data_IF_039446806462
#
_entry.id   IF_039446806462
#
_cell.length_a   1.000
_cell.length_b   1.000
_cell.length_c   1.000
_cell.angle_alpha   90.00
_cell.angle_beta   90.00
_cell.angle_gamma   90.00
#
_symmetry.space_group_name_H-M   'P 1'
#
loop_
_entity.id
_entity.type
_entity.pdbx_description
1 polymer ?
#
# COMPACT_ATOMS: atom_id res chain seq x y z
N UNK A 1 4.88 26.12 -23.08
CA UNK A 1 5.21 25.72 -21.68
C UNK A 1 6.34 24.98 -21.99
N UNK A 2 7.05 25.10 -20.80
CA UNK A 2 8.48 24.31 -20.37
C UNK A 2 8.48 22.61 -21.08
N UNK A 3 8.44 21.94 -21.44
CA UNK A 3 7.45 20.33 -21.47
C UNK A 3 8.62 19.61 -20.60
N UNK A 4 7.72 19.16 -19.44
CA UNK A 4 8.23 18.15 -18.54
C UNK A 4 8.63 17.19 -19.32
N UNK A 5 10.09 16.85 -19.21
CA UNK A 5 11.12 15.75 -19.44
C UNK A 5 10.99 14.71 -18.30
N UNK A 6 11.07 13.36 -17.95
CA UNK A 6 10.41 12.73 -16.72
C UNK A 6 11.22 11.20 -17.49
N UNK A 7 12.01 10.38 -16.12
CA UNK A 7 12.10 8.90 -16.39
C UNK A 7 10.76 8.83 -15.41
N UNK A 8 10.51 7.28 -15.81
CA UNK A 8 8.80 7.49 -15.59
C UNK A 8 8.78 6.00 -14.90
N UNK A 9 9.08 5.42 -13.97
CA UNK A 9 8.32 4.06 -13.43
C UNK A 9 6.88 3.84 -13.77
N UNK A 10 7.08 2.34 -14.82
CA UNK A 10 5.81 1.84 -15.14
C UNK A 10 5.01 0.34 -14.22
N UNK A 11 3.91 0.77 -13.88
CA UNK A 11 3.83 -0.36 -12.86
C UNK A 11 2.78 -0.31 -11.92
N UNK A 12 1.72 -1.60 -12.05
CA UNK A 12 0.33 -1.20 -11.27
C UNK A 12 0.90 -0.67 -9.82
N UNK A 13 2.02 -1.41 -8.68
CA UNK A 13 2.83 -1.14 -7.75
C UNK A 13 1.94 -1.29 -6.37
N UNK A 14 1.34 -2.07 -6.63
CA UNK A 14 0.19 -2.65 -5.56
C UNK A 14 1.19 -3.05 -4.17
N UNK A 15 0.98 -2.37 -3.22
CA UNK A 15 2.18 -2.69 -1.87
C UNK A 15 3.48 -1.93 -2.15
N UNK A 16 3.96 -1.73 -2.84
CA UNK A 16 4.96 -0.88 -3.24
C UNK A 16 6.36 -1.87 -2.63
N UNK A 17 6.60 -3.47 -2.94
CA UNK A 17 7.20 -3.95 -2.56
C UNK A 17 8.84 -3.91 -2.76
N UNK A 18 9.50 -4.64 -2.31
CA UNK A 18 11.22 -4.44 -2.57
C UNK A 18 11.29 -4.68 -4.14
N UNK A 19 10.78 -5.60 -5.01
CA UNK A 19 10.43 -5.13 -6.16
C UNK A 19 10.65 -3.80 -7.06
N UNK A 20 9.21 -3.58 -6.64
CA UNK A 20 8.72 -1.96 -7.18
C UNK A 20 10.03 -0.95 -6.57
N UNK A 21 10.68 -1.28 -5.25
CA UNK A 21 11.66 -0.19 -4.88
C UNK A 21 12.27 -0.15 -5.78
N UNK A 22 13.40 -1.40 -6.42
CA UNK A 22 14.40 -0.96 -7.70
C UNK A 22 14.12 -0.13 -8.47
N UNK A 23 12.95 -0.55 -9.09
CA UNK A 23 12.05 0.72 -10.32
C UNK A 23 12.47 1.99 -9.60
N UNK A 24 11.51 2.02 -8.46
CA UNK A 24 11.77 3.50 -7.98
C UNK A 24 13.32 4.19 -7.39
N UNK A 25 14.50 3.49 -6.81
CA UNK A 25 15.62 3.46 -6.99
C UNK A 25 16.01 4.04 -8.49
N UNK A 26 16.20 3.72 -9.30
CA UNK A 26 16.60 3.41 -10.51
C UNK A 26 16.08 4.99 -11.24
N UNK A 27 14.61 4.84 -11.41
CA UNK A 27 14.37 6.15 -11.58
C UNK A 27 14.77 6.89 -10.81
N UNK A 28 15.58 7.62 -9.61
CA UNK A 28 16.08 8.48 -8.94
C UNK A 28 17.80 8.88 -9.64
N UNK A 29 17.70 7.44 -9.69
CA UNK A 29 19.59 7.42 -10.25
C UNK A 29 19.46 8.08 -11.49
N UNK A 30 18.61 7.90 -12.18
CA UNK A 30 18.71 8.40 -14.22
C UNK A 30 18.12 9.62 -13.70
N UNK A 31 17.01 10.30 -13.03
CA UNK A 31 16.26 11.35 -12.48
C UNK A 31 17.60 12.53 -12.31
N UNK A 32 18.38 12.35 -11.64
CA UNK A 32 19.67 12.34 -11.15
C UNK A 32 20.66 12.57 -11.73
N UNK A 33 21.29 11.98 -13.12
CA UNK A 33 21.98 12.01 -13.85
C UNK A 33 21.60 12.42 -15.20
N UNK A 34 20.27 12.78 -15.52
CA UNK A 34 20.01 12.78 -17.20
C UNK A 34 19.15 14.02 -16.68
N UNK A 35 19.20 14.81 -15.68
CA UNK A 35 18.09 15.82 -15.40
C UNK A 35 16.75 15.87 -15.78
N UNK A 36 16.43 14.70 -15.40
CA UNK A 36 14.52 14.04 -15.79
C UNK A 36 14.00 14.04 -14.32
N UNK A 37 12.05 14.79 -14.55
CA UNK A 37 11.93 14.46 -13.60
C UNK A 37 11.66 13.51 -12.78
N UNK A 38 11.92 12.75 -11.96
CA UNK A 38 11.54 11.43 -11.50
C UNK A 38 9.86 11.03 -11.25
N UNK A 39 9.31 10.59 -11.96
CA UNK A 39 7.88 10.03 -11.98
C UNK A 39 7.53 8.83 -12.03
N UNK A 40 6.24 8.37 -11.64
CA UNK A 40 5.72 7.25 -11.35
C UNK A 40 3.71 7.41 -12.24
N UNK A 41 4.20 6.34 -13.07
CA UNK A 41 2.62 6.17 -13.73
C UNK A 41 2.32 4.60 -13.14
N UNK A 42 1.14 4.81 -12.60
CA UNK A 42 0.19 3.46 -11.63
C UNK A 42 -1.13 4.08 -12.28
N UNK A 43 -1.97 3.16 -11.58
CA UNK A 43 -3.47 2.69 -12.04
C UNK A 43 -4.44 2.80 -10.95
N UNK A 44 -5.50 3.04 -11.30
CA UNK A 44 -6.50 3.39 -9.90
C UNK A 44 -7.00 2.31 -9.78
N UNK A 45 -6.96 1.67 -10.56
CA UNK A 45 -8.04 0.26 -10.38
C UNK A 45 -7.02 -1.01 -11.12
N UNK A 46 -7.30 -2.02 -10.64
CA UNK A 46 -6.38 -3.16 -10.72
C UNK A 46 -6.95 -3.66 -12.47
N UNK A 47 -5.94 -3.90 -12.91
CA UNK A 47 -6.27 -4.21 -14.55
C UNK A 47 -6.78 -5.96 -14.43
N UNK A 48 -6.69 -6.49 -13.98
CA UNK A 48 -7.45 -7.71 -13.89
C UNK A 48 -9.15 -7.49 -13.88
N UNK A 49 -9.68 -6.72 -12.80
CA UNK A 49 -11.00 -6.02 -12.82
C UNK A 49 -11.74 -5.77 -13.95
N UNK A 50 -10.94 -4.87 -14.95
CA UNK A 50 -11.41 -4.84 -15.99
C UNK A 50 -11.53 -5.78 -17.18
N UNK A 51 -10.11 -6.43 -16.92
CA UNK A 51 -9.70 -7.05 -18.27
C UNK A 51 -10.70 -8.68 -17.79
N UNK A 52 -10.50 -9.17 -16.95
CA UNK A 52 -10.81 -10.20 -16.46
C UNK A 52 -11.78 -10.44 -15.60
N UNK A 53 -12.90 -9.36 -15.14
CA UNK A 53 -14.14 -9.06 -14.63
C UNK A 53 -13.92 -9.79 -13.41
N UNK A 54 -12.53 -10.20 -12.53
CA UNK A 54 -11.82 -10.82 -11.66
C UNK A 54 -11.66 -9.53 -10.20
N UNK A 55 -12.71 -9.59 -9.10
CA UNK A 55 -11.95 -8.69 -7.98
C UNK A 55 -10.79 -9.37 -7.38
N UNK A 56 -9.50 -8.34 -7.54
CA UNK A 56 -8.41 -8.76 -7.20
C UNK A 56 -8.14 -7.63 -5.61
N UNK A 57 -8.67 -8.20 -4.69
CA UNK A 57 -7.93 -7.34 -3.07
C UNK A 57 -6.85 -6.41 -3.18
N UNK A 58 -6.74 -4.73 -3.33
CA UNK A 58 -5.43 -4.58 -3.39
C UNK A 58 -4.86 -4.30 -1.79
N UNK A 59 -3.91 -4.98 -1.88
CA UNK A 59 -2.86 -4.83 -0.40
C UNK A 59 -2.83 -3.08 -0.08
N UNK A 60 -2.44 -1.61 -0.60
CA UNK A 60 -2.70 -0.47 -0.46
C UNK A 60 -4.33 0.16 -1.32
N UNK A 61 -4.70 1.04 -0.74
CA UNK A 61 -5.67 2.20 -1.36
C UNK A 61 -4.64 2.98 -2.32
N UNK A 62 -4.75 3.58 -3.38
CA UNK A 62 -4.27 4.49 -4.03
C UNK A 62 -3.55 5.52 -3.30
N UNK A 63 -4.50 6.07 -2.38
CA UNK A 63 -4.08 7.29 -1.67
C UNK A 63 -2.80 6.18 -0.59
N UNK A 64 -2.95 5.72 0.08
CA UNK A 64 -1.86 4.85 0.89
C UNK A 64 -0.44 4.64 -0.37
N UNK A 65 -1.10 3.40 -1.50
CA UNK A 65 0.07 3.84 -2.13
C UNK A 65 0.70 5.52 -2.72
N UNK A 66 0.52 6.18 -3.24
CA UNK A 66 0.70 7.40 -2.86
C UNK A 66 1.62 8.06 -2.24
N UNK A 67 1.14 7.84 -1.07
CA UNK A 67 1.81 8.15 0.57
C UNK A 67 2.84 7.15 0.62
N UNK A 68 3.10 6.44 0.34
CA UNK A 68 4.10 5.03 0.23
C UNK A 68 5.11 5.75 -0.49
N UNK A 69 4.75 6.21 -1.96
CA UNK A 69 6.19 6.46 -2.73
C UNK A 69 7.14 7.30 -3.02
N UNK A 70 6.03 8.51 -1.86
CA UNK A 70 6.18 9.69 -1.16
C UNK A 70 7.13 9.78 -0.19
N UNK A 71 6.85 9.37 0.83
CA UNK A 71 7.61 8.76 2.18
C UNK A 71 9.02 8.47 2.15
N UNK A 72 8.53 6.97 1.26
CA UNK A 72 9.80 6.23 1.04
C UNK A 72 11.12 6.40 0.21
N UNK A 73 10.28 7.24 -0.99
CA UNK A 73 11.53 7.65 -1.77
C UNK A 73 11.39 8.85 -2.40
N UNK A 74 10.27 9.43 -2.17
CA UNK A 74 10.67 11.18 -2.01
C UNK A 74 10.12 11.62 -3.19
N UNK A 75 9.39 10.68 -4.07
CA UNK A 75 8.60 10.66 -5.70
C UNK A 75 7.40 11.45 -5.67
N UNK A 76 7.57 12.93 -5.62
CA UNK A 76 6.13 13.52 -5.89
C UNK A 76 5.33 13.39 -7.08
N UNK A 77 5.79 13.31 -8.42
CA UNK A 77 5.24 13.45 -9.75
C UNK A 77 4.90 12.06 -9.88
N UNK A 78 3.69 11.79 -9.31
CA UNK A 78 2.93 10.86 -9.51
C UNK A 78 1.55 10.09 -10.19
N UNK A 79 1.38 9.70 -11.27
CA UNK A 79 0.29 9.69 -12.00
C UNK A 79 -0.40 8.85 -11.76
N UNK A 80 -1.78 8.82 -11.30
CA UNK A 80 -2.77 7.60 -11.80
C UNK A 80 -3.45 7.91 -12.68
N UNK A 81 -3.06 6.73 -14.21
CA UNK A 81 -3.60 6.37 -15.12
C UNK A 81 -4.97 5.93 -14.90
N UNK A 82 -6.27 6.56 -15.29
CA UNK A 82 -7.70 5.74 -15.28
C UNK A 82 -7.52 4.83 -16.85
N UNK A 83 -8.52 3.62 -15.82
CA UNK A 83 -8.04 2.75 -16.84
C UNK A 83 -9.68 2.29 -17.00
N UNK A 84 -9.52 2.94 -18.43
CA UNK A 84 -11.00 2.58 -18.66
C UNK A 84 -10.94 2.03 -20.18
N UNK A 85 -12.27 2.37 -20.94
CA UNK A 85 -11.89 1.56 -22.44
C UNK A 85 -11.15 1.55 -23.33
N UNK A 86 -10.69 3.07 -23.09
CA UNK A 86 -10.02 3.70 -23.91
C UNK A 86 -8.54 3.55 -23.98
N UNK A 87 -7.94 3.36 -22.82
CA UNK A 87 -6.91 3.00 -22.25
C UNK A 87 -6.81 1.28 -22.28
N UNK A 88 -7.57 0.72 -22.17
CA UNK A 88 -7.75 -0.77 -22.14
C UNK A 88 -7.42 -1.43 -23.54
N UNK A 89 -8.11 -0.63 -24.59
CA UNK A 89 -7.95 -0.87 -25.96
C UNK A 89 -6.66 -0.20 -26.78
N UNK A 90 -5.42 0.16 -26.19
CA UNK A 90 -4.83 0.85 -26.98
C UNK A 90 -3.96 0.14 -26.97
N UNK A 91 -3.08 -0.22 -28.50
CA UNK A 91 -2.16 -1.31 -28.85
C UNK A 91 -1.06 -0.52 -27.92
N UNK A 92 -0.19 -1.53 -27.54
CA UNK A 92 1.05 -1.68 -26.68
C UNK A 92 2.48 0.10 -27.30
N UNK A 93 2.62 -0.21 -28.86
CA UNK A 93 2.79 0.54 -29.33
C UNK A 93 2.47 2.27 -29.46
N UNK A 94 1.36 2.28 -29.19
CA UNK A 94 0.56 3.64 -29.15
C UNK A 94 0.38 4.14 -27.78
N UNK A 95 0.44 3.17 -26.81
CA UNK A 95 1.27 3.31 -25.13
C UNK A 95 2.08 4.05 -25.29
N UNK A 96 3.14 3.19 -25.79
CA UNK A 96 4.44 3.98 -25.42
C UNK A 96 4.38 5.90 -26.22
N UNK A 97 4.12 5.50 -27.42
CA UNK A 97 4.10 7.03 -27.72
C UNK A 97 3.13 7.89 -26.92
N UNK A 98 2.34 7.75 -27.07
CA UNK A 98 1.43 8.20 -25.67
C UNK A 98 2.01 9.00 -24.31
N UNK A 99 3.11 7.60 -23.60
CA UNK A 99 3.91 8.23 -22.71
C UNK A 99 5.05 9.24 -23.35
N UNK A 100 5.64 8.95 -24.32
CA UNK A 100 6.08 10.41 -25.15
C UNK A 100 5.89 11.40 -25.01
N UNK A 101 4.70 11.78 -25.73
CA UNK A 101 3.65 12.96 -26.24
C UNK A 101 2.92 13.48 -25.22
N UNK A 102 2.27 12.76 -24.38
CA UNK A 102 1.34 13.39 -23.65
C UNK A 102 2.51 13.75 -22.41
N UNK A 103 2.77 12.49 -21.85
CA UNK A 103 3.61 12.56 -20.41
C UNK A 103 5.37 13.09 -20.48
N UNK A 104 6.00 13.24 -21.42
CA UNK A 104 7.19 13.85 -21.49
C UNK A 104 7.68 12.60 -21.41
N UNK A 105 8.12 11.43 -21.51
CA UNK A 105 8.70 10.38 -20.89
C UNK A 105 10.02 10.42 -21.94
N UNK A 106 11.41 10.55 -21.24
CA UNK A 106 12.95 10.50 -22.13
C UNK A 106 13.30 9.33 -21.55
N UNK A 107 12.84 8.72 -20.60
CA UNK A 107 13.19 7.41 -19.86
C UNK A 107 12.62 6.58 -19.30
N UNK A 108 12.19 5.33 -20.08
CA UNK A 108 11.44 4.15 -18.86
C UNK A 108 11.59 3.23 -18.11
N UNK A 109 10.88 3.04 -17.07
CA UNK A 109 11.82 1.90 -16.06
C UNK A 109 10.51 1.13 -16.13
N UNK A 110 10.89 -0.64 -15.89
CA UNK A 110 9.54 -1.14 -15.80
C UNK A 110 10.39 -2.75 -15.67
N UNK A 111 9.32 -3.43 -15.06
CA UNK A 111 9.78 -4.76 -14.40
C UNK A 111 9.90 -5.73 -15.84
N UNK A 112 10.60 -6.70 -15.60
CA UNK A 112 10.99 -7.61 -16.87
C UNK A 112 9.62 -8.62 -17.14
N UNK A 113 9.04 -9.00 -16.07
CA UNK A 113 7.30 -9.34 -16.20
C UNK A 113 6.07 -8.27 -16.65
N UNK A 114 6.69 -7.22 -16.65
CA UNK A 114 5.97 -5.66 -17.03
C UNK A 114 5.14 -6.49 -18.21
N UNK A 115 3.30 -6.61 -18.09
CA UNK A 115 2.40 -6.40 -19.54
C UNK A 115 1.88 -4.91 -19.62
N UNK A 116 1.53 -4.39 -21.26
CA UNK A 116 1.10 -3.14 -20.81
C UNK A 116 0.40 -3.28 -22.83
N UNK A 117 -0.23 -2.42 -22.85
CA UNK A 117 -1.08 -2.54 -23.99
C UNK A 117 -2.64 -3.17 -23.90
N UNK A 118 -3.27 -3.31 -25.45
CA UNK A 118 -4.79 -4.36 -25.29
C UNK A 118 -4.20 -5.80 -24.50
N UNK A 119 -4.59 -6.19 -24.19
CA UNK A 119 -4.89 -7.72 -23.55
C UNK A 119 -3.62 -7.83 -22.97
N UNK A 120 -2.43 -7.52 -22.48
CA UNK A 120 -1.63 -7.37 -22.01
C UNK A 120 -0.27 -7.58 -22.79
N UNK A 121 -0.55 -7.26 -24.34
CA UNK A 121 0.44 -7.65 -25.53
C UNK A 121 1.90 -7.28 -25.68
N UNK A 122 1.92 -6.05 -24.67
CA UNK A 122 3.33 -5.26 -24.86
C UNK A 122 4.04 -6.00 -23.90
N UNK A 123 5.08 -6.41 -24.24
CA UNK A 123 6.55 -7.12 -23.06
C UNK A 123 7.51 -6.43 -22.79
N UNK A 124 8.41 -6.01 -21.58
CA UNK A 124 9.59 -5.50 -21.40
C UNK A 124 10.47 -5.24 -22.85
N UNK A 125 10.41 -6.81 -23.86
CA UNK A 125 11.64 -6.61 -24.65
C UNK A 125 11.09 -5.48 -26.09
N UNK A 126 9.73 -5.52 -26.09
CA UNK A 126 8.58 -4.58 -26.77
C UNK A 126 9.23 -3.13 -26.24
N UNK A 127 8.91 -2.88 -25.05
CA UNK A 127 9.01 -1.37 -24.78
C UNK A 127 10.57 -1.15 -24.78
N UNK A 128 11.96 -1.75 -24.84
CA UNK A 128 12.95 -1.55 -25.07
C UNK A 128 13.49 -1.03 -26.31
N UNK A 129 12.98 -2.39 -27.32
CA UNK A 129 12.90 -2.13 -29.00
C UNK A 129 12.14 -0.86 -29.39
N UNK A 130 10.96 0.06 -28.80
CA UNK A 130 10.54 0.66 -28.70
C UNK A 130 10.90 2.56 -28.45
N UNK A 131 11.36 2.04 -27.09
CA UNK A 131 12.29 3.32 -26.52
C UNK A 131 13.83 3.40 -27.53
N UNK A 132 14.63 2.35 -28.31
CA UNK A 132 15.65 2.55 -29.31
C UNK A 132 14.96 3.54 -30.38
N UNK A 133 13.69 3.00 -30.88
CA UNK A 133 12.87 3.80 -32.08
C UNK A 133 13.06 5.48 -31.65
N UNK A 134 12.15 5.58 -30.58
CA UNK A 134 11.86 6.98 -30.04
C UNK A 134 13.27 7.48 -29.84
N UNK A 135 14.32 7.09 -29.69
CA UNK A 135 15.62 7.62 -28.85
C UNK A 135 15.46 8.08 -27.70
N UNK A 136 14.96 7.41 -26.80
CA UNK A 136 14.42 7.77 -25.50
C UNK A 136 15.52 6.19 -24.10
N UNK A 137 15.92 6.88 -23.50
CA UNK A 137 16.49 5.26 -22.35
C UNK A 137 15.19 4.95 -22.08
N UNK A 138 15.54 3.36 -21.53
CA UNK A 138 15.06 2.29 -21.10
C UNK A 138 15.98 1.29 -20.47
N UNK A 139 15.04 1.01 -18.73
CA UNK A 139 15.50 -0.12 -18.38
C UNK A 139 14.78 -0.87 -17.63
N UNK A 140 15.07 -2.06 -17.36
CA UNK A 140 14.15 -3.43 -17.39
C UNK A 140 14.89 -3.74 -16.31
N UNK A 141 14.13 -3.95 -15.28
CA UNK A 141 14.64 -4.19 -13.75
C UNK A 141 14.70 -5.96 -13.68
N UNK A 142 15.40 -6.73 -13.08
CA UNK A 142 15.12 -7.99 -12.57
C UNK A 142 14.18 -8.20 -12.04
N UNK A 143 14.02 -9.16 -11.41
CA UNK A 143 13.09 -10.44 -10.09
C UNK A 143 13.91 -9.72 -9.35
N UNK A 144 13.40 -9.15 -7.86
CA UNK A 144 14.05 -8.80 -6.81
C UNK A 144 13.65 -9.85 -5.84
N UNK A 145 14.29 -10.89 -4.86
CA UNK A 145 14.29 -12.14 -4.17
C UNK A 145 14.60 -11.72 -2.67
N UNK A 146 13.78 -12.26 -1.94
CA UNK A 146 14.11 -11.55 -0.30
C UNK A 146 13.64 -13.63 0.15
N UNK A 147 15.11 -13.69 1.00
CA UNK A 147 14.85 -15.24 1.13
C UNK A 147 14.86 -16.35 0.06
N UNK A 148 15.63 -16.28 -0.94
CA UNK A 148 15.23 -17.12 -2.35
C UNK A 148 13.94 -17.04 -2.98
N UNK A 149 12.78 -16.24 -2.67
CA UNK A 149 11.89 -15.94 -3.04
C UNK A 149 11.37 -14.60 -3.84
N UNK A 150 10.46 -14.85 -5.02
CA UNK A 150 10.77 -13.92 -5.88
C UNK A 150 9.51 -12.68 -5.16
N UNK A 151 9.73 -11.47 -4.86
CA UNK A 151 8.53 -10.24 -4.23
C UNK A 151 7.73 -10.27 -5.14
N UNK A 152 6.18 -10.56 -4.61
CA UNK A 152 5.31 -10.29 -5.91
C UNK A 152 4.36 -10.08 -4.45
N UNK A 153 2.73 -9.18 -5.31
CA UNK A 153 2.46 -8.46 -4.47
C UNK A 153 0.94 -10.00 -4.51
N UNK A 154 1.38 -10.89 -4.84
CA UNK A 154 0.27 -12.04 -5.08
C UNK A 154 0.88 -13.23 -3.62
N UNK A 155 2.29 -12.62 -3.55
CA UNK A 155 2.77 -13.30 -2.35
C UNK A 155 2.22 -12.72 -1.00
N UNK A 156 2.57 -11.28 -0.71
CA UNK A 156 2.07 -10.51 0.18
C UNK A 156 1.02 -10.44 0.31
N UNK A 157 -0.14 -10.98 -0.15
CA UNK A 157 -1.55 -10.93 0.04
C UNK A 157 -1.60 -12.27 0.83
N UNK A 158 -1.23 -13.40 0.08
CA UNK A 158 -1.16 -14.44 1.41
C UNK A 158 -0.55 -14.64 2.42
N UNK A 159 0.41 -13.91 2.87
CA UNK A 159 1.27 -13.62 3.97
C UNK A 159 0.32 -12.67 4.99
N UNK A 160 -0.02 -11.06 4.01
CA UNK A 160 -1.11 -10.62 4.95
C UNK A 160 -2.65 -11.39 5.50
N UNK A 161 -3.16 -12.40 4.43
CA UNK A 161 -4.13 -13.26 5.22
C UNK A 161 -4.31 -14.37 5.78
N UNK A 162 -2.54 -14.76 5.88
CA UNK A 162 -2.42 -16.02 7.02
C UNK A 162 -2.05 -14.92 8.32
N UNK A 163 -1.77 -13.81 8.19
CA UNK A 163 -1.89 -13.04 9.35
C UNK A 163 0.02 -13.11 9.80
N UNK A 164 0.68 -13.70 8.57
CA UNK A 164 2.14 -12.97 9.13
C UNK A 164 2.37 -11.83 8.41
N UNK A 165 2.40 -10.90 9.41
CA UNK A 165 2.53 -9.92 9.13
C UNK A 165 4.17 -9.50 8.85
N UNK A 166 4.79 -9.54 9.73
CA UNK A 166 6.16 -9.44 9.87
C UNK A 166 7.09 -9.94 8.70
N UNK A 167 6.54 -11.26 8.49
CA UNK A 167 7.21 -11.74 7.12
C UNK A 167 6.31 -10.86 5.76
N UNK A 168 5.07 -10.99 5.88
CA UNK A 168 4.93 -9.50 4.96
C UNK A 168 5.23 -8.06 4.72
N UNK A 169 5.96 -7.73 5.61
CA UNK A 169 6.73 -6.42 5.64
C UNK A 169 8.39 -6.67 5.33
N UNK A 170 8.79 -7.73 5.66
CA UNK A 170 10.24 -8.19 5.10
C UNK A 170 10.16 -7.80 3.39
N UNK A 171 8.95 -8.48 2.94
CA UNK A 171 8.83 -8.52 1.28
C UNK A 171 8.26 -7.21 0.98
N UNK A 172 7.39 -6.24 1.75
CA UNK A 172 7.31 -5.28 1.17
C UNK A 172 8.70 -3.86 1.25
N UNK A 173 9.07 -4.65 2.48
CA UNK A 173 10.49 -3.67 2.36
C UNK A 173 9.72 -2.50 3.48
N UNK A 174 8.96 -2.21 3.84
CA UNK A 174 8.48 -1.27 5.09
C UNK A 174 6.95 -1.48 5.53
N UNK A 175 6.56 -1.32 6.51
CA UNK A 175 5.20 -1.63 7.22
C UNK A 175 4.47 -1.62 6.45
N UNK A 176 3.23 -2.88 6.55
CA UNK A 176 1.51 -2.48 6.30
C UNK A 176 1.02 -1.37 6.70
N UNK A 177 0.50 -0.56 5.65
CA UNK A 177 -0.13 0.57 6.32
C UNK A 177 -1.95 0.91 6.27
N UNK A 178 -2.64 1.24 6.87
CA UNK A 178 -4.28 1.34 6.82
C UNK A 178 -4.28 3.21 6.97
N UNK A 179 -4.36 4.36 6.14
CA UNK A 179 -4.57 5.51 6.50
C UNK A 179 -6.20 5.55 6.67
N UNK A 180 -6.94 6.53 7.09
CA UNK A 180 -7.83 6.38 7.47
C UNK A 180 -8.23 8.17 8.01
N UNK A 181 -9.60 8.41 7.83
CA UNK A 181 -10.02 8.98 9.02
C UNK A 181 -10.54 8.44 10.15
N UNK A 182 -10.71 9.32 11.30
CA UNK A 182 -10.92 8.57 12.39
C UNK A 182 -12.46 8.97 13.17
N UNK A 183 -13.15 7.57 12.97
CA UNK A 183 -14.70 7.60 12.89
C UNK A 183 -15.39 7.55 14.59
N UNK A 184 -16.45 7.87 14.36
CA UNK A 184 -17.36 7.50 15.98
C UNK A 184 -17.50 5.91 15.63
N UNK A 185 -17.06 5.51 17.15
CA UNK A 185 -17.22 3.80 17.60
C UNK A 185 -18.28 3.67 18.19
N UNK A 186 -18.64 2.73 19.25
CA UNK A 186 -19.65 2.30 20.32
C UNK A 186 -19.01 2.76 21.42
N UNK A 187 -17.48 3.40 21.42
CA UNK A 187 -16.97 3.84 23.21
C UNK A 187 -17.18 2.48 23.95
N UNK A 188 -16.97 1.73 23.46
CA UNK A 188 -16.64 0.88 24.64
C UNK A 188 -15.44 0.76 25.26
N UNK A 189 -14.74 0.91 24.81
CA UNK A 189 -13.08 1.46 25.34
C UNK A 189 -13.19 2.43 26.38
N UNK A 190 -14.04 3.35 26.19
CA UNK A 190 -13.99 4.11 27.15
C UNK A 190 -14.23 3.86 28.53
N UNK A 191 -15.58 2.93 28.61
CA UNK A 191 -15.67 2.50 29.77
C UNK A 191 -15.05 1.18 30.21
N UNK A 192 -13.72 0.82 29.51
CA UNK A 192 -12.61 -0.37 30.04
C UNK A 192 -11.44 0.51 30.55
N UNK A 193 -11.22 1.87 30.21
CA UNK A 193 -10.48 2.70 30.76
C UNK A 193 -8.93 2.93 29.21
N UNK A 194 -9.75 2.06 28.46
CA UNK A 194 -8.88 1.73 27.15
C UNK A 194 -9.19 2.58 25.78
N UNK A 195 -9.71 3.73 25.67
CA UNK A 195 -10.09 4.63 24.38
C UNK A 195 -9.69 4.37 23.22
N UNK A 196 -10.53 3.80 21.96
CA UNK A 196 -10.12 3.40 20.84
C UNK A 196 -10.39 4.17 19.96
N UNK A 197 -9.50 4.75 18.61
CA UNK A 197 -9.92 5.19 18.20
C UNK A 197 -10.42 4.41 16.72
N UNK A 198 -11.39 4.72 15.80
CA UNK A 198 -12.19 3.49 15.18
C UNK A 198 -11.65 3.86 13.62
N UNK A 199 -11.39 3.40 12.36
CA UNK A 199 -11.01 3.36 11.10
C UNK A 199 -11.32 2.42 10.31
N UNK A 200 -11.26 2.39 8.90
CA UNK A 200 -12.12 1.60 8.11
C UNK A 200 -11.26 1.38 7.09
N UNK A 201 -10.63 0.02 6.47
CA UNK A 201 -10.72 -0.37 5.15
C UNK A 201 -11.16 0.15 4.24
N UNK A 202 -10.66 0.73 3.12
CA UNK A 202 -11.01 0.70 2.03
C UNK A 202 -11.76 0.07 0.94
N UNK A 203 -12.82 0.45 0.19
CA UNK A 203 -13.37 -0.79 -0.54
C UNK A 203 -12.65 -1.07 -1.57
N UNK A 204 -12.39 -2.81 -1.42
CA UNK A 204 -11.46 -3.26 -2.44
C UNK A 204 -10.04 -3.49 -1.50
N UNK A 205 -9.56 -2.88 -0.77
CA UNK A 205 -8.52 -3.11 -0.29
C UNK A 205 -8.51 -4.52 0.93
N UNK A 206 -7.56 -5.01 1.07
CA UNK A 206 -7.51 -6.38 1.63
C UNK A 206 -7.44 -5.96 2.81
N UNK A 207 -8.24 -6.78 3.75
CA UNK A 207 -7.81 -6.55 5.07
C UNK A 207 -6.98 -8.14 5.80
N UNK A 208 -6.36 -7.46 6.60
CA UNK A 208 -5.46 -8.40 7.23
C UNK A 208 -5.92 -9.68 7.71
N UNK A 209 -5.21 -10.64 8.17
CA UNK A 209 -6.27 -11.83 9.06
C UNK A 209 -6.67 -11.40 10.46
N UNK A 210 -7.53 -11.44 10.84
CA UNK A 210 -8.46 -11.02 11.86
C UNK A 210 -7.33 -11.18 13.19
N UNK A 211 -7.77 -10.26 14.55
CA UNK A 211 -6.54 -10.33 15.71
C UNK A 211 -5.74 -9.15 15.91
N UNK A 212 -5.33 -9.32 16.61
CA UNK A 212 -4.70 -8.08 18.03
C UNK A 212 -3.24 -7.79 17.39
N UNK A 213 -2.59 -6.30 16.62
CA UNK A 213 -1.92 -6.01 16.30
C UNK A 213 -0.73 -5.02 17.49
N UNK A 214 0.54 -5.24 17.48
CA UNK A 214 1.45 -4.32 17.30
C UNK A 214 1.92 -3.67 16.25
N UNK A 215 1.27 -1.69 16.77
CA UNK A 215 0.87 -0.98 15.21
C UNK A 215 2.04 0.60 15.80
N UNK A 216 2.49 1.18 15.20
CA UNK A 216 2.59 2.96 15.18
C UNK A 216 1.35 3.55 14.46
N UNK A 217 1.36 3.98 14.85
CA UNK A 217 0.40 5.46 14.80
C UNK A 217 1.10 6.89 14.63
N UNK A 218 0.65 7.07 13.52
CA UNK A 218 1.18 8.57 12.89
C UNK A 218 -0.07 9.31 12.78
N UNK A 219 0.07 10.86 13.53
CA UNK A 219 -0.87 11.52 13.76
C UNK A 219 -0.36 13.12 12.21
N UNK A 220 -1.33 13.63 11.83
CA UNK A 220 -1.27 14.62 10.98
C UNK A 220 0.34 15.63 11.23
N UNK A 221 0.20 16.12 12.34
CA UNK A 221 0.88 17.11 13.20
C UNK A 221 2.59 16.05 13.50
N UNK A 222 3.01 15.11 12.72
CA UNK A 222 3.64 14.18 12.80
C UNK A 222 4.36 13.53 13.98
N UNK A 223 3.38 13.67 15.04
CA UNK A 223 3.86 13.07 16.14
C UNK A 223 3.36 11.62 15.92
N UNK A 224 4.61 10.19 16.50
CA UNK A 224 4.47 8.78 16.83
C UNK A 224 3.89 8.02 17.57
N UNK A 225 2.91 7.14 17.98
CA UNK A 225 2.62 6.75 18.81
C UNK A 225 2.76 4.97 18.54
N UNK A 226 3.02 4.49 19.88
CA UNK A 226 2.75 3.20 20.19
C UNK A 226 1.48 2.65 20.65
N UNK A 227 0.75 1.76 19.41
CA UNK A 227 -0.66 1.59 19.72
C UNK A 227 -1.05 -0.03 19.58
N UNK A 228 -2.08 -0.66 19.95
CA UNK A 228 -2.44 -1.95 19.92
C UNK A 228 -3.92 -1.83 18.73
N UNK A 229 -4.11 -2.27 17.62
CA UNK A 229 -5.10 -2.63 16.87
C UNK A 229 -5.30 -3.77 17.11
N UNK A 230 -6.77 -4.15 16.57
CA UNK A 230 -7.97 -4.69 16.44
C UNK A 230 -8.55 -4.98 15.34
N UNK A 231 -8.42 -6.00 14.49
CA UNK A 231 -8.82 -5.94 13.38
C UNK A 231 -9.68 -7.22 13.33
N UNK A 232 -11.45 -7.05 13.34
CA UNK A 232 -12.07 -7.65 13.66
C UNK A 232 -13.61 -7.70 13.06
N UNK A 233 -14.59 -8.24 12.76
CA UNK A 233 -16.01 -7.53 12.40
C UNK A 233 -17.15 -7.48 13.39
N UNK A 234 -17.34 -6.29 13.39
CA UNK A 234 -18.79 -6.02 14.44
C UNK A 234 -19.97 -6.00 14.19
N UNK A 235 -20.59 -6.52 14.57
CA UNK A 235 -22.55 -6.51 14.41
C UNK A 235 -22.63 -4.90 14.14
N UNK A 236 -23.33 -4.46 13.48
CA UNK A 236 -24.59 -3.05 13.28
C UNK A 236 -25.70 -3.61 13.45
N UNK A 237 -26.63 -2.92 13.77
CA UNK A 237 -28.11 -2.81 14.41
C UNK A 237 -28.92 -3.00 12.57
N UNK A 238 -27.92 -3.16 11.42
CA UNK A 238 -28.43 -3.47 10.48
C UNK A 238 -27.81 -4.26 9.91
N UNK A 239 -27.24 -5.70 10.72
CA UNK A 239 -27.16 -6.97 10.21
C UNK A 239 -25.81 -6.63 9.11
N UNK A 240 -25.52 -5.03 8.79
CA UNK A 240 -24.21 -5.24 8.14
C UNK A 240 -23.02 -5.85 9.00
N UNK A 241 -22.26 -6.87 8.91
CA UNK A 241 -20.86 -6.78 9.34
C UNK A 241 -19.79 -5.99 8.51
N UNK A 242 -19.61 -4.72 9.53
CA UNK A 242 -18.48 -3.92 8.69
C UNK A 242 -17.18 -4.56 9.43
N UNK A 243 -15.93 -4.94 8.71
CA UNK A 243 -14.63 -4.98 9.14
C UNK A 243 -14.10 -3.65 9.59
N UNK A 244 -13.33 -3.90 10.73
CA UNK A 244 -12.94 -2.11 11.06
C UNK A 244 -11.51 -2.63 11.73
N UNK A 245 -10.46 -1.48 11.75
CA UNK A 245 -9.03 -1.24 12.98
C UNK A 245 -9.47 -0.68 13.84
N UNK A 246 -9.79 -1.04 15.31
CA UNK A 246 -10.19 -0.47 16.22
C UNK A 246 -8.49 -0.40 17.10
N UNK A 247 -8.19 0.62 17.24
CA UNK A 247 -6.69 1.03 18.02
C UNK A 247 -7.15 1.87 19.18
N UNK A 248 -6.12 1.39 20.43
CA UNK A 248 -5.84 1.63 21.41
C UNK A 248 -4.26 2.28 20.90
N UNK A 249 -4.11 3.99 21.17
CA UNK A 249 -3.61 4.32 21.55
C UNK A 249 -2.31 4.29 23.03
N UNK A 250 -1.22 4.29 23.08
CA UNK A 250 -0.78 3.80 24.51
C UNK A 250 -0.58 5.10 24.71
N UNK A 251 -1.06 5.57 26.33
CA UNK A 251 -0.76 7.15 26.99
C UNK A 251 -1.24 7.93 26.17
N UNK A 252 -2.30 8.02 25.37
CA UNK A 252 -2.54 9.16 24.35
C UNK A 252 -3.69 9.72 25.26
N UNK A 253 -4.35 10.89 25.42
CA UNK A 253 -5.71 11.54 25.62
C UNK A 253 -6.22 12.28 24.73
N UNK A 254 -5.64 12.22 23.42
CA UNK A 254 -6.33 13.58 22.62
C UNK A 254 -7.23 12.84 21.79
N UNK A 255 -8.34 14.00 21.23
CA UNK A 255 -9.38 13.85 20.47
C UNK A 255 -9.14 13.92 19.14
N UNK A 256 -8.76 12.61 18.20
CA UNK A 256 -8.80 12.38 17.44
C UNK A 256 -10.27 12.34 16.05
N UNK A 257 -11.19 12.26 16.85
CA UNK A 257 -12.21 12.51 15.36
C UNK A 257 -12.10 12.93 14.76
N UNK A 258 -12.24 12.85 13.11
CA UNK A 258 -12.27 13.78 12.12
C UNK A 258 -10.97 13.92 10.97
N UNK A 259 -9.92 13.78 12.67
CA UNK A 259 -8.77 13.29 11.94
C UNK A 259 -8.41 12.51 11.13
N UNK A 260 -7.06 12.35 10.17
CA UNK A 260 -6.55 11.46 9.49
C UNK A 260 -5.38 10.68 10.17
N UNK A 261 -5.68 9.68 9.84
CA UNK A 261 -4.46 8.80 11.11
C UNK A 261 -3.86 7.57 9.81
N UNK A 262 -2.63 7.63 10.26
CA UNK A 262 -2.05 6.48 9.20
C UNK A 262 -1.38 5.07 10.59
N UNK A 263 -1.79 3.97 10.44
CA UNK A 263 -1.21 2.95 11.27
C UNK A 263 -0.56 2.15 10.62
N UNK A 264 0.39 1.63 11.24
CA UNK A 264 1.89 0.73 10.55
C UNK A 264 1.30 -0.34 11.37
N UNK A 265 1.55 -1.69 10.89
CA UNK A 265 1.08 -2.91 11.31
C UNK A 265 2.89 -3.53 11.48
N UNK A 266 2.96 -3.58 12.79
CA UNK A 266 4.37 -4.52 12.92
C UNK A 266 4.46 -6.05 13.08
N UNK A 267 3.65 -6.33 13.92
CA UNK A 267 3.34 -7.92 14.94
C UNK A 267 2.14 -8.28 15.02
N UNK A 268 1.21 -9.51 14.53
CA UNK A 268 0.20 -9.85 15.22
C UNK A 268 0.61 -10.61 16.42
N UNK A 269 0.27 -9.93 17.45
CA UNK A 269 0.19 -10.34 19.17
C UNK A 269 -0.74 -11.64 18.73
N UNK A 270 -1.68 -12.26 18.82
CA UNK A 270 -2.77 -13.10 18.53
C UNK A 270 -3.90 -12.86 17.64
N UNK A 271 -4.39 -14.41 17.27
CA UNK A 271 -5.95 -13.90 16.90
C UNK A 271 -7.02 -13.45 17.78
N UNK A 272 -7.97 -12.85 17.21
CA UNK A 272 -9.64 -12.87 17.79
C UNK A 272 -10.18 -13.66 18.89
N UNK A 273 -10.35 -13.24 19.86
CA UNK A 273 -10.78 -14.66 21.26
C UNK A 273 -12.13 -14.06 21.95
N UNK A 274 -12.77 -14.94 21.79
CA UNK A 274 -14.08 -14.19 22.77
C UNK A 274 -13.86 -14.56 24.24
N UNK A 275 -14.30 -13.64 25.27
CA UNK A 275 -13.94 -13.70 26.65
C UNK A 275 -15.51 -13.84 26.97
N UNK A 276 -15.47 -14.13 28.24
CA UNK A 276 -16.39 -15.10 28.87
C UNK A 276 -17.25 -13.68 29.78
N UNK A 277 -16.09 -12.96 29.92
CA UNK A 277 -16.54 -11.38 30.81
C UNK A 277 -15.46 -10.19 30.39
N UNK A 278 -16.02 -9.23 31.11
CA UNK A 278 -15.38 -7.82 30.99
C UNK A 278 -14.02 -7.89 31.83
N UNK A 279 -13.81 -8.51 32.78
CA UNK A 279 -12.89 -8.33 33.26
C UNK A 279 -11.47 -9.61 32.60
N UNK A 280 -11.83 -10.43 32.36
CA UNK A 280 -11.18 -11.17 31.41
C UNK A 280 -10.64 -10.32 30.02
N UNK A 281 -11.39 -9.88 29.40
CA UNK A 281 -11.05 -8.62 28.25
C UNK A 281 -9.92 -7.48 28.53
N UNK A 282 -10.30 -7.05 29.74
CA UNK A 282 -9.70 -5.84 30.20
C UNK A 282 -8.62 -6.20 30.62
N UNK A 283 -8.03 -7.27 31.26
CA UNK A 283 -6.89 -7.88 31.47
C UNK A 283 -6.32 -8.13 30.32
N UNK A 284 -6.72 -8.73 29.09
CA UNK A 284 -6.26 -9.11 28.17
C UNK A 284 -5.61 -8.13 27.50
N UNK A 285 -6.65 -7.25 27.24
CA UNK A 285 -5.94 -5.83 26.85
C UNK A 285 -4.52 -5.24 27.59
N UNK A 286 -4.53 -4.79 28.70
CA UNK A 286 -3.05 -4.45 29.11
C UNK A 286 -2.23 -5.14 29.04
N UNK A 287 -2.43 -7.11 28.88
CA UNK A 287 -0.92 -8.04 28.52
C UNK A 287 -0.77 -7.21 26.57
N UNK A 288 -1.72 -6.96 25.85
CA UNK A 288 -1.66 -6.94 24.80
C UNK A 288 -0.86 -5.35 24.74
N UNK A 289 -1.35 -4.47 25.13
CA UNK A 289 -0.39 -3.48 25.47
C UNK A 289 0.84 -3.54 25.67
N UNK A 290 1.04 -4.07 26.85
CA UNK A 290 2.65 -4.36 27.14
C UNK A 290 3.67 -5.58 26.25
N UNK A 291 2.77 -6.30 25.69
CA UNK A 291 3.50 -6.95 24.60
C UNK A 291 4.17 -5.56 23.43
N UNK A 292 3.02 -4.65 22.86
CA UNK A 292 3.49 -3.73 22.03
C UNK A 292 4.04 -2.75 22.60
N UNK A 293 4.48 -2.44 23.71
CA UNK A 293 5.34 -1.65 24.39
C UNK A 293 6.58 -2.18 24.58
N UNK A 294 6.69 -3.58 24.72
CA UNK A 294 7.85 -4.72 24.70
C UNK A 294 8.72 -4.57 23.48
N UNK A 295 8.04 -4.92 22.57
CA UNK A 295 8.24 -5.26 20.92
C UNK A 295 9.05 -4.12 20.65
N UNK A 296 8.29 -2.88 20.92
CA UNK A 296 8.65 -1.25 20.09
C UNK A 296 9.96 -0.53 21.57
N UNK A 297 10.66 -1.12 22.62
CA UNK A 297 10.90 -0.69 23.11
C UNK A 297 12.80 -1.44 23.34
N UNK A 298 12.78 -2.70 22.09
CA UNK A 298 14.20 -3.14 21.72
C UNK A 298 15.11 -2.86 20.11
#
# INVERSE_FOLDING_TARGET
MIEKKRVIALGFFDGIHIGHAALMKRVLEVGATENLIPSVITFDAHPRRIVENKDVPLINSPEDRAGLIRRVFGIEDIIFLHFDKTTVSMTWDNFIDHLYNEFGARHLVAGNDFKFGSRGEGSSKMLAEKCDELGIGNDIIPDVKYDGIVSSSSYIRNLLTEGDIERANAFLGHPHVLTDVVRYGFKLGRTLGTPTINMRFAPGVLVPAFGVYATKVYLEDGLEQTGVTNIGTRPTVDSSEHITAETHILDFQRNLYGHQVRIEFYKRLRPEVKFNDVSELKEQIHRDCKAAAEYFSK
#
